data_IF_432338081650
#
_entry.id   IF_432338081650
#
_cell.length_a   1.000
_cell.length_b   1.000
_cell.length_c   1.000
_cell.angle_alpha   90.00
_cell.angle_beta   90.00
_cell.angle_gamma   90.00
#
_symmetry.space_group_name_H-M   'P 1'
#
loop_
_entity.id
_entity.type
_entity.pdbx_description
1 polymer ?
#
# COMPACT_ATOMS: atom_id res chain seq x y z
N UNK A 1 57.56 -8.57 11.31
CA UNK A 1 56.72 -8.04 10.61
C UNK A 1 55.44 -8.41 11.21
N UNK A 2 54.54 -7.48 11.89
CA UNK A 2 53.41 -7.14 12.32
C UNK A 2 52.48 -7.67 11.82
N UNK A 3 51.32 -9.05 11.98
CA UNK A 3 50.11 -9.34 11.40
C UNK A 3 48.69 -8.52 11.49
N UNK A 4 48.52 -7.76 11.31
CA UNK A 4 47.47 -6.76 11.76
C UNK A 4 46.25 -7.57 11.51
N UNK A 5 45.48 -8.09 12.40
CA UNK A 5 44.06 -9.00 12.54
C UNK A 5 43.00 -7.91 12.14
N UNK A 6 42.53 -7.61 10.78
CA UNK A 6 41.20 -7.18 10.42
C UNK A 6 40.06 -7.99 11.09
N UNK A 7 39.27 -7.27 12.31
CA UNK A 7 38.29 -7.31 12.91
C UNK A 7 37.49 -7.51 12.17
N UNK A 8 36.95 -7.74 11.08
CA UNK A 8 35.24 -6.89 10.22
C UNK A 8 34.35 -7.37 10.81
N UNK A 9 33.90 -6.98 11.64
CA UNK A 9 32.47 -6.90 12.20
C UNK A 9 31.87 -6.08 11.26
N UNK A 10 30.97 -6.92 10.93
CA UNK A 10 29.68 -6.88 9.90
C UNK A 10 28.43 -6.49 10.84
N UNK A 11 28.37 -5.23 11.43
CA UNK A 11 27.07 -4.46 11.83
C UNK A 11 26.18 -5.29 10.61
N UNK A 12 25.08 -5.58 11.28
CA UNK A 12 23.57 -6.33 10.70
C UNK A 12 22.82 -5.34 10.97
N UNK A 13 22.70 -4.27 10.40
CA UNK A 13 21.58 -3.05 10.51
C UNK A 13 19.82 -3.99 10.47
N UNK A 14 19.62 -4.70 11.47
CA UNK A 14 18.28 -4.63 11.19
C UNK A 14 17.30 -3.31 11.15
N UNK A 15 16.69 -3.13 9.14
CA UNK A 15 15.56 -1.94 9.92
C UNK A 15 14.13 -3.05 10.44
N UNK A 16 13.54 -2.69 11.43
CA UNK A 16 12.41 -3.25 12.41
C UNK A 16 11.00 -2.41 11.43
N UNK A 17 11.11 -1.35 11.55
CA UNK A 17 10.13 -0.77 11.23
C UNK A 17 10.25 0.28 10.12
N UNK A 18 9.22 0.59 9.12
CA UNK A 18 9.47 1.82 8.08
C UNK A 18 8.50 2.67 7.90
N UNK A 19 8.86 3.81 7.94
CA UNK A 19 7.67 4.79 7.48
C UNK A 19 7.01 5.07 6.34
N UNK A 20 6.04 4.70 5.69
CA UNK A 20 5.13 4.45 4.29
C UNK A 20 4.50 5.38 4.29
N UNK A 21 4.65 6.39 2.92
CA UNK A 21 3.59 7.51 2.71
C UNK A 21 2.28 6.70 2.32
N UNK A 22 1.04 7.69 2.52
CA UNK A 22 -0.18 7.00 2.04
C UNK A 22 -0.44 8.14 0.87
N UNK A 23 0.34 9.06 0.76
CA UNK A 23 -0.03 10.04 -0.24
C UNK A 23 1.02 9.67 -1.96
N UNK A 24 -0.02 9.49 -2.89
CA UNK A 24 0.69 9.32 -3.98
C UNK A 24 1.49 9.91 -4.61
N UNK A 25 2.83 10.21 -4.79
CA UNK A 25 3.83 10.97 -5.61
C UNK A 25 3.29 11.84 -7.33
N UNK A 26 2.64 10.87 -7.71
CA UNK A 26 2.33 11.86 -9.11
C UNK A 26 1.03 12.60 -9.01
N UNK A 27 -0.13 12.08 -8.04
CA UNK A 27 -1.40 13.05 -7.82
C UNK A 27 -1.61 13.93 -6.86
N UNK A 28 -0.36 13.67 -5.86
CA UNK A 28 0.18 14.72 -4.93
C UNK A 28 -1.93 14.25 -4.03
N UNK A 29 -2.69 13.08 -4.04
CA UNK A 29 -3.66 13.09 -3.42
C UNK A 29 -3.49 11.42 -1.81
N UNK A 30 -4.18 11.24 -1.58
CA UNK A 30 -4.55 9.77 -1.05
C UNK A 30 -4.66 8.86 -2.06
N UNK A 31 -3.80 7.91 -2.10
CA UNK A 31 -3.78 6.84 -3.28
C UNK A 31 -5.24 5.80 -3.42
N UNK A 32 -5.81 5.86 -4.04
CA UNK A 32 -7.26 4.96 -4.68
C UNK A 32 -6.83 3.29 -4.73
N UNK A 33 -6.28 3.36 -4.87
CA UNK A 33 -5.69 1.63 -5.35
C UNK A 33 -3.94 1.24 -5.09
N UNK A 34 -4.03 0.96 -4.12
CA UNK A 34 -2.44 0.33 -3.84
C UNK A 34 -1.93 -0.23 -4.20
N UNK A 35 -0.79 -0.44 -5.50
CA UNK A 35 -0.42 -1.26 -5.62
C UNK A 35 1.24 -1.36 -5.47
N UNK A 36 1.70 -2.82 -5.73
CA UNK A 36 3.18 -2.82 -6.01
C UNK A 36 3.72 -4.04 -6.80
N UNK A 37 4.68 -3.90 -7.64
CA UNK A 37 4.65 -4.32 -8.18
C UNK A 37 5.29 -6.07 -7.79
N UNK A 38 4.77 -7.52 -8.54
CA UNK A 38 5.34 -8.92 -7.13
C UNK A 38 6.44 -8.91 -6.68
N UNK A 39 7.69 -8.38 -7.43
CA UNK A 39 9.09 -8.47 -7.49
C UNK A 39 9.61 -7.60 -6.02
N UNK A 40 8.37 -6.41 -6.02
CA UNK A 40 9.16 -5.10 -5.25
C UNK A 40 9.66 -5.67 -3.60
N UNK A 41 10.52 -5.27 -3.13
CA UNK A 41 10.77 -5.76 -1.37
C UNK A 41 10.87 -4.27 -0.79
N UNK A 42 10.16 -2.80 -1.45
CA UNK A 42 9.78 -2.16 -0.61
C UNK A 42 8.23 -2.00 -0.14
N UNK A 43 7.89 -1.23 1.06
CA UNK A 43 6.58 -1.45 1.14
C UNK A 43 5.96 -0.48 0.91
N UNK A 44 6.29 0.59 0.19
CA UNK A 44 5.44 1.40 -0.14
C UNK A 44 4.90 1.26 -1.24
N UNK A 45 3.86 1.42 -1.49
CA UNK A 45 2.65 1.51 -2.74
C UNK A 45 2.57 2.65 -3.33
N UNK A 46 2.15 2.59 -4.65
CA UNK A 46 1.87 3.40 -5.87
C UNK A 46 0.43 3.61 -5.77
N UNK A 47 0.15 4.54 -6.98
CA UNK A 47 -1.41 4.41 -7.18
C UNK A 47 -1.91 3.73 -8.79
N UNK A 48 -2.36 2.82 -8.67
CA UNK A 48 -2.88 2.24 -9.70
C UNK A 48 -3.35 3.06 -10.78
N UNK A 49 -4.02 4.12 -10.64
CA UNK A 49 -4.41 4.26 -11.73
C UNK A 49 -3.31 5.51 -12.25
N UNK A 50 -2.53 6.22 -11.53
CA UNK A 50 -1.69 7.15 -11.37
C UNK A 50 -0.69 6.65 -12.65
N UNK A 51 -0.29 5.13 -12.23
CA UNK A 51 0.90 4.51 -12.62
C UNK A 51 0.29 4.04 -13.95
N UNK A 52 -0.67 3.29 -14.66
CA UNK A 52 -1.46 3.23 -15.06
C UNK A 52 -1.37 4.59 -16.72
N UNK A 53 -1.78 5.63 -15.97
CA UNK A 53 -1.82 7.20 -16.88
C UNK A 53 -0.14 7.71 -17.20
N UNK A 54 0.35 6.87 -16.60
CA UNK A 54 1.82 7.34 -16.71
C UNK A 54 2.40 6.38 -17.74
N UNK A 55 1.94 5.30 -17.66
CA UNK A 55 2.67 4.31 -18.47
C UNK A 55 2.04 4.21 -19.81
N UNK A 56 0.84 4.58 -20.10
CA UNK A 56 0.17 4.96 -21.26
C UNK A 56 0.65 6.43 -22.11
N UNK A 57 1.03 7.34 -21.21
CA UNK A 57 1.94 8.66 -21.88
C UNK A 57 3.52 8.64 -22.15
N UNK A 58 4.01 7.43 -21.76
CA UNK A 58 5.43 6.62 -22.16
C UNK A 58 5.79 6.51 -23.43
N UNK A 59 6.50 7.59 -24.51
CA UNK A 59 7.09 7.44 -25.52
C UNK A 59 7.53 5.93 -25.11
N UNK A 60 8.10 5.04 -24.49
CA UNK A 60 8.79 4.37 -24.01
C UNK A 60 8.48 2.92 -22.81
N UNK A 61 6.92 2.61 -23.29
CA UNK A 61 6.30 2.01 -21.92
C UNK A 61 7.54 0.72 -21.34
N UNK A 62 8.51 1.13 -20.48
CA UNK A 62 9.30 -0.04 -19.97
C UNK A 62 8.61 -0.67 -18.67
N UNK A 63 7.70 -0.48 -18.41
CA UNK A 63 7.01 -1.31 -16.98
C UNK A 63 7.69 -1.19 -15.88
N UNK A 64 8.52 -0.45 -15.62
CA UNK A 64 9.04 -0.24 -14.04
C UNK A 64 8.32 -0.32 -13.34
N UNK A 65 8.52 -0.19 -12.26
CA UNK A 65 8.13 0.34 -10.57
C UNK A 65 8.89 1.38 -10.19
N UNK A 66 7.89 2.73 -10.16
CA UNK A 66 8.20 4.26 -9.85
C UNK A 66 9.30 4.23 -9.18
N UNK A 67 9.16 3.56 -7.89
CA UNK A 67 9.89 3.67 -6.45
C UNK A 67 11.06 2.53 -6.66
N UNK A 68 10.95 1.57 -6.84
CA UNK A 68 12.70 0.43 -7.16
C UNK A 68 13.15 0.63 -8.58
N UNK A 69 12.39 0.88 -9.00
CA UNK A 69 12.98 0.58 -10.92
C UNK A 69 12.99 -0.73 -11.62
N UNK A 70 12.42 -1.54 -11.00
CA UNK A 70 12.56 -2.93 -11.00
C UNK A 70 11.16 -3.59 -12.07
N UNK A 71 11.16 -4.52 -12.90
CA UNK A 71 10.40 -4.93 -14.07
C UNK A 71 8.87 -4.92 -13.29
N UNK A 72 7.47 -4.31 -13.48
CA UNK A 72 6.53 -4.44 -12.66
C UNK A 72 5.74 -4.89 -13.86
N UNK A 73 5.09 -5.74 -14.24
CA UNK A 73 4.36 -6.46 -15.30
C UNK A 73 3.22 -6.61 -14.41
N UNK A 74 3.60 -7.76 -13.43
CA UNK A 74 2.35 -8.04 -12.28
C UNK A 74 2.41 -7.41 -11.45
N UNK A 75 0.90 -6.38 -10.76
CA UNK A 75 0.84 -5.88 -9.84
C UNK A 75 0.10 -6.45 -9.06
N UNK A 76 0.38 -6.17 -7.97
CA UNK A 76 -0.18 -6.89 -6.59
C UNK A 76 -0.99 -5.48 -6.08
N UNK A 77 -2.41 -5.90 -5.34
CA UNK A 77 -3.28 -4.80 -4.77
C UNK A 77 -2.70 -5.53 -3.31
N UNK A 78 -1.94 -4.14 -2.56
CA UNK A 78 -1.71 -4.46 -1.02
C UNK A 78 -2.66 -4.28 0.09
N UNK A 79 -3.18 -5.62 0.79
CA UNK A 79 -4.74 -5.44 1.14
C UNK A 79 -4.48 -4.71 1.90
N UNK A 80 -3.39 -4.88 3.18
CA UNK A 80 -2.78 -4.29 4.32
C UNK A 80 -3.24 -2.48 4.03
N UNK A 81 -2.22 -2.20 3.20
CA UNK A 81 -2.66 -0.46 2.96
C UNK A 81 -4.08 -0.22 2.10
N UNK A 82 -4.35 -1.00 1.61
CA UNK A 82 -5.78 -0.92 0.89
C UNK A 82 -6.71 -0.90 2.02
N UNK A 83 -6.71 -1.82 3.70
CA UNK A 83 -7.65 -1.44 4.49
C UNK A 83 -6.86 -0.05 5.15
N UNK A 84 -6.20 0.24 5.52
CA UNK A 84 -5.38 1.69 5.90
C UNK A 84 -6.22 3.01 5.34
N UNK A 85 -5.85 2.41 3.74
CA UNK A 85 -6.45 3.72 3.30
C UNK A 85 -8.37 4.06 2.78
N UNK A 86 -8.79 2.75 3.19
CA UNK A 86 -10.13 2.50 3.32
C UNK A 86 -10.81 3.15 4.56
N UNK A 87 -9.71 3.20 5.99
CA UNK A 87 -10.57 3.68 7.27
C UNK A 87 -9.90 5.02 6.89
N UNK A 88 -9.05 5.63 6.22
CA UNK A 88 -8.65 6.94 6.34
C UNK A 88 -9.48 7.98 5.90
N UNK A 89 -9.99 7.50 4.21
CA UNK A 89 -10.89 7.77 3.92
C UNK A 89 -12.55 7.67 4.25
N UNK A 90 -13.15 6.79 4.62
CA UNK A 90 -14.45 6.86 5.75
C UNK A 90 -14.10 7.66 7.03
N UNK A 91 -13.33 7.71 7.60
CA UNK A 91 -13.17 8.54 8.72
C UNK A 91 -12.82 9.93 8.63
N UNK A 92 -12.05 10.64 7.24
CA UNK A 92 -11.89 11.46 6.83
C UNK A 92 -10.89 12.39 7.43
N UNK A 93 -9.42 11.26 7.96
CA UNK A 93 -8.63 11.62 8.89
C UNK A 93 -7.94 12.16 7.80
N UNK A 94 -6.58 13.29 8.33
CA UNK A 94 -5.65 14.00 7.97
C UNK A 94 -4.34 13.14 8.18
N UNK A 95 -4.02 11.95 7.30
CA UNK A 95 -3.07 11.10 7.55
C UNK A 95 -2.33 10.53 6.40
N UNK A 96 -1.12 11.48 6.85
CA UNK A 96 -0.25 11.17 4.80
C UNK A 96 0.77 9.76 4.85
N UNK A 97 0.92 9.32 6.25
CA UNK A 97 2.05 8.78 6.88
C UNK A 97 1.52 7.92 7.86
N UNK A 98 1.95 6.76 7.86
CA UNK A 98 2.09 5.58 8.71
C UNK A 98 2.96 4.59 8.91
N UNK A 99 3.43 4.09 10.03
CA UNK A 99 4.42 3.14 10.82
C UNK A 99 4.39 1.87 10.07
N UNK A 100 5.08 0.97 9.39
CA UNK A 100 4.56 -0.59 8.87
C UNK A 100 5.80 -1.03 9.70
N UNK A 101 5.35 -2.46 10.28
CA UNK A 101 6.80 -3.39 10.65
C UNK A 101 7.62 -4.00 9.11
N UNK A 102 8.47 -4.91 9.13
CA UNK A 102 8.97 -5.49 8.30
C UNK A 102 7.51 -6.52 7.27
N UNK A 103 6.80 -7.06 8.02
CA UNK A 103 5.86 -7.75 7.68
C UNK A 103 4.69 -7.18 6.47
N UNK A 104 5.01 -5.79 6.67
CA UNK A 104 3.69 -5.21 6.27
C UNK A 104 2.42 -5.04 6.65
N UNK A 105 2.45 -5.51 8.19
CA UNK A 105 1.64 -4.65 9.10
C UNK A 105 1.76 -3.51 9.39
N UNK A 106 0.71 -2.81 9.82
CA UNK A 106 0.82 -1.46 10.71
C UNK A 106 1.69 -1.79 12.24
N UNK A 107 2.32 -0.75 12.59
CA UNK A 107 2.93 -0.68 13.55
C UNK A 107 1.43 -0.55 15.04
N UNK A 108 2.02 -1.17 16.01
CA UNK A 108 1.06 -0.73 17.32
C UNK A 108 1.24 0.10 18.07
N UNK A 109 2.30 1.00 17.66
CA UNK A 109 3.02 2.37 18.57
C UNK A 109 2.46 3.83 17.54
N UNK A 110 1.44 3.39 16.09
CA UNK A 110 1.18 4.14 15.28
C UNK A 110 0.01 4.46 15.73
N UNK A 111 -0.95 5.59 15.74
CA UNK A 111 -2.15 6.42 16.11
C UNK A 111 -3.05 5.80 15.04
N UNK A 112 -2.87 5.23 14.13
CA UNK A 112 -3.90 4.72 13.48
C UNK A 112 -4.18 3.08 13.61
N UNK A 113 -3.55 2.05 14.10
CA UNK A 113 -2.92 1.29 14.82
C UNK A 113 -4.77 1.27 15.59
N UNK A 114 -4.55 1.86 16.59
CA UNK A 114 -6.04 2.46 17.75
C UNK A 114 -7.11 2.76 17.26
N UNK A 115 -7.13 3.22 16.26
CA UNK A 115 -8.28 3.46 15.79
C UNK A 115 -9.15 2.57 14.95
N UNK A 116 -8.47 1.95 14.22
CA UNK A 116 -8.29 0.69 13.22
C UNK A 116 -9.15 -0.41 14.66
N UNK A 117 -8.49 -0.44 15.49
CA UNK A 117 -9.06 -1.30 16.66
C UNK A 117 -9.82 -1.34 17.48
N UNK A 118 -10.61 0.13 17.74
CA UNK A 118 -11.75 0.41 18.36
C UNK A 118 -13.15 0.38 16.94
N UNK A 119 -12.58 0.29 15.80
CA UNK A 119 -13.51 0.48 14.90
C UNK A 119 -13.74 -0.80 14.60
N UNK A 120 -12.68 -2.44 14.27
CA UNK A 120 -13.22 -3.65 14.40
C UNK A 120 -13.87 -4.27 15.75
N UNK A 121 -13.49 -3.73 17.04
CA UNK A 121 -14.29 -3.88 17.70
C UNK A 121 -15.60 -3.47 17.82
N UNK A 122 -16.28 -2.47 17.28
CA UNK A 122 -17.63 -1.69 17.24
C UNK A 122 -18.07 -2.25 15.90
N UNK A 123 -17.50 -3.03 14.79
CA UNK A 123 -18.14 -3.82 14.10
C UNK A 123 -18.57 -4.99 14.18
N UNK A 124 -17.71 -5.84 15.18
CA UNK A 124 -17.79 -7.26 15.63
C UNK A 124 -18.83 -7.15 16.97
N UNK A 125 -19.32 -6.09 17.57
CA UNK A 125 -20.52 -6.12 18.50
C UNK A 125 -19.96 -6.28 19.67
N UNK A 126 -18.61 -5.74 20.08
CA UNK A 126 -17.86 -6.00 21.03
C UNK A 126 -18.24 -4.69 22.28
N UNK A 127 -18.27 -3.39 21.65
CA UNK A 127 -18.77 -2.58 22.06
C UNK A 127 -20.43 -2.03 21.97
N UNK A 128 -21.25 -2.41 22.34
CA UNK A 128 -22.43 -1.78 22.84
C UNK A 128 -22.34 -0.61 22.93
N UNK A 129 -22.71 0.45 22.05
CA UNK A 129 -22.99 1.44 22.02
C UNK A 129 -24.46 1.96 21.76
N UNK A 130 -24.96 2.72 23.42
CA UNK A 130 -26.33 3.32 23.64
C UNK A 130 -26.31 4.15 22.75
N UNK A 131 -26.48 4.62 21.91
CA UNK A 131 -26.57 5.62 21.02
C UNK A 131 -26.85 5.55 19.45
N UNK A 132 -28.35 5.93 18.85
CA UNK A 132 -29.13 5.75 17.71
C UNK A 132 -28.12 5.39 16.68
N UNK A 133 -28.58 4.68 15.78
CA UNK A 133 -28.02 3.70 14.55
C UNK A 133 -28.45 4.21 13.25
N UNK A 134 -27.64 5.28 12.60
CA UNK A 134 -28.68 4.73 11.48
C UNK A 134 -28.24 4.19 10.87
N UNK A 135 -28.91 3.45 10.17
CA UNK A 135 -28.69 1.93 9.26
C UNK A 135 -28.24 2.10 7.88
N UNK A 136 -26.39 1.68 8.11
CA UNK A 136 -25.63 1.97 7.00
C UNK A 136 -25.84 0.52 6.43
N UNK A 137 -26.36 0.61 4.41
CA UNK A 137 -26.64 -0.49 4.34
C UNK A 137 -25.81 -0.70 3.24
N UNK A 138 -25.33 -2.02 3.52
CA UNK A 138 -23.97 -3.21 3.41
C UNK A 138 -24.07 -3.83 1.99
N UNK A 139 -25.22 -3.26 1.07
CA UNK A 139 -24.93 -3.77 0.00
C UNK A 139 -24.23 -2.87 -1.60
N UNK A 140 -23.34 -2.13 -0.66
CA UNK A 140 -22.34 -1.13 -1.95
C UNK A 140 -21.42 -2.84 -2.59
N UNK A 141 -21.77 -3.75 -3.54
CA UNK A 141 -20.92 -4.01 -4.28
C UNK A 141 -19.89 -3.25 -5.28
N UNK A 142 -19.01 -2.60 -4.43
CA UNK A 142 -18.15 -2.41 -5.28
C UNK A 142 -17.20 -3.48 -6.32
N UNK A 143 -18.33 -3.63 -7.41
CA UNK A 143 -17.73 -4.79 -8.72
C UNK A 143 -16.17 -3.86 -9.17
N UNK A 144 -15.16 -4.25 -9.45
CA UNK A 144 -13.89 -3.65 -9.77
C UNK A 144 -14.15 -4.73 -11.45
N UNK A 145 -14.50 -4.18 -12.67
CA UNK A 145 -14.69 -4.28 -13.73
C UNK A 145 -12.80 -3.99 -13.97
N UNK A 146 -12.35 -5.62 -14.48
CA UNK A 146 -10.48 -5.93 -14.36
C UNK A 146 -11.06 -5.84 -15.79
N UNK A 147 -10.15 -4.32 -16.72
CA UNK A 147 -10.21 -4.03 -17.57
C UNK A 147 -9.01 -5.12 -18.58
N UNK A 148 -9.12 -5.99 -18.96
CA UNK A 148 -7.61 -6.76 -19.83
C UNK A 148 -7.78 -5.19 -20.35
N UNK A 149 -6.29 -4.74 -20.71
CA UNK A 149 -6.05 -4.02 -21.12
C UNK A 149 -5.27 -4.74 -22.80
N UNK A 150 -5.85 -5.06 -23.50
CA UNK A 150 -4.62 -5.77 -24.86
C UNK A 150 -4.82 -3.94 -26.12
N UNK A 151 -3.53 -3.94 -25.77
CA UNK A 151 -2.95 -3.06 -26.34
C UNK A 151 -1.61 -3.71 -27.23
N UNK A 152 -1.93 -3.61 -28.45
CA UNK A 152 -1.07 -4.21 -29.90
C UNK A 152 0.16 -3.93 -29.86
N UNK A 153 0.96 -3.65 -28.78
CA UNK A 153 2.72 -3.51 -28.55
C UNK A 153 2.79 -4.17 -27.64
N UNK A 154 2.92 -5.30 -26.76
CA UNK A 154 3.46 -6.35 -25.93
C UNK A 154 4.14 -5.87 -25.09
N UNK A 155 3.53 -5.71 -23.77
CA UNK A 155 3.23 -6.52 -22.63
C UNK A 155 2.02 -6.47 -21.64
N UNK A 156 1.79 -7.62 -21.44
CA UNK A 156 0.07 -7.94 -20.49
C UNK A 156 0.55 -7.29 -19.12
N UNK A 157 -0.35 -6.78 -18.45
CA UNK A 157 0.04 -6.50 -17.39
C UNK A 157 -1.29 -7.12 -16.26
N UNK A 158 -0.72 -8.04 -15.53
CA UNK A 158 -2.01 -8.56 -14.97
C UNK A 158 -1.89 -8.15 -13.71
N UNK A 159 -3.43 -7.79 -12.85
CA UNK A 159 -3.83 -7.32 -11.65
C UNK A 159 -3.81 -8.37 -10.92
N UNK A 160 -3.26 -8.70 -9.61
CA UNK A 160 -4.10 -9.90 -8.73
C UNK A 160 -4.44 -9.26 -7.72
N UNK A 161 -5.71 -9.60 -6.88
CA UNK A 161 -6.73 -9.62 -5.84
C UNK A 161 -5.82 -10.27 -4.51
#
# INVERSE_FOLDING_TARGET
MLEIKRGNQRNEIKVEKSKTSLICQYSFKLIRTPVRGEFCYHQQCFCLNSYLEMMKSAEHRKWVCPICKKVCLNLIIDKSQKLILDIVRELKLKVEYVTLNNNGSLDKDDVLYKIILEKDQIRNGLIELNGTINEIDVNSEIGYEVEQIEDRNEAEIIICD
#
